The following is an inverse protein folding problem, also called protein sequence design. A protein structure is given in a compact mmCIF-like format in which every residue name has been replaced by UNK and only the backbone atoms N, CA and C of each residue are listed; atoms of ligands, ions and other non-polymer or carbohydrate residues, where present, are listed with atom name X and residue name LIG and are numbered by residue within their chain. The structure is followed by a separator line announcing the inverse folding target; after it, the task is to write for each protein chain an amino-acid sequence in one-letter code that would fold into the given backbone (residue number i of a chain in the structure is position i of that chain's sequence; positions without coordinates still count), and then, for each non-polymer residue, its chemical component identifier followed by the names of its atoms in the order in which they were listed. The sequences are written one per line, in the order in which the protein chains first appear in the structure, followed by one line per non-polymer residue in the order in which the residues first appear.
data_IF_608625388912
#
_entry.id   IF_608625388912
#
_cell.length_a   1.000
_cell.length_b   1.000
_cell.length_c   1.000
_cell.angle_alpha   90.00
_cell.angle_beta   90.00
_cell.angle_gamma   90.00
#
_symmetry.space_group_name_H-M   'P 1'
#
loop_
_entity.id
_entity.type
_entity.pdbx_description
1 polymer ?
#
# COMPACT_ATOMS: atom_id res chain seq x y z
N UNK A 1 -21.86 -87.99 -32.47
CA UNK A 1 -20.92 -88.45 -31.28
C UNK A 1 -19.52 -87.80 -31.64
N UNK A 2 -19.51 -87.38 -30.05
CA UNK A 2 -18.32 -86.81 -29.55
C UNK A 2 -16.67 -86.76 -29.76
N UNK A 3 -16.18 -86.01 -29.35
CA UNK A 3 -15.11 -86.10 -28.87
C UNK A 3 -14.12 -84.48 -29.38
N UNK A 4 -13.68 -83.50 -28.53
CA UNK A 4 -12.99 -82.75 -29.13
C UNK A 4 -12.84 -81.80 -28.05
N UNK A 5 -13.17 -81.26 -26.86
CA UNK A 5 -13.26 -80.15 -26.13
C UNK A 5 -11.86 -80.15 -25.16
N UNK A 6 -10.92 -79.37 -25.63
CA UNK A 6 -10.15 -79.24 -24.52
C UNK A 6 -8.76 -78.81 -24.93
N UNK A 7 -8.02 -77.25 -25.10
CA UNK A 7 -7.04 -76.73 -25.26
C UNK A 7 -6.70 -75.84 -25.75
N UNK A 8 -7.68 -74.69 -25.12
CA UNK A 8 -7.21 -73.46 -25.45
C UNK A 8 -7.76 -72.59 -24.49
N UNK A 9 -7.31 -72.74 -22.90
CA UNK A 9 -7.40 -72.34 -21.49
C UNK A 9 -5.96 -71.95 -21.03
N UNK A 10 -4.76 -71.41 -21.73
CA UNK A 10 -3.21 -71.27 -20.59
C UNK A 10 -2.48 -70.14 -21.54
N UNK A 11 -3.58 -69.01 -22.46
CA UNK A 11 -2.26 -68.03 -23.24
C UNK A 11 -3.13 -66.25 -22.75
N UNK A 12 -4.11 -66.62 -21.73
CA UNK A 12 -4.55 -65.37 -21.87
C UNK A 12 -3.97 -64.38 -20.01
N UNK A 13 -3.17 -64.79 -19.35
CA UNK A 13 -2.63 -64.35 -17.85
C UNK A 13 -1.02 -63.99 -18.04
N UNK A 14 -0.73 -63.91 -19.15
CA UNK A 14 1.08 -63.35 -19.38
C UNK A 14 1.08 -61.90 -19.95
N UNK A 15 -0.39 -61.07 -20.14
CA UNK A 15 -0.05 -59.82 -21.02
C UNK A 15 -0.94 -59.04 -19.79
N UNK A 16 -1.29 -58.88 -18.93
CA UNK A 16 -1.69 -57.82 -17.80
C UNK A 16 -0.89 -57.69 -16.60
N UNK A 17 0.60 -57.61 -17.08
CA UNK A 17 1.90 -56.96 -16.42
C UNK A 17 2.11 -56.29 -16.68
N UNK A 18 2.22 -55.93 -17.55
CA UNK A 18 3.25 -54.94 -18.58
C UNK A 18 2.56 -52.93 -18.76
N UNK A 19 1.12 -52.98 -18.27
CA UNK A 19 1.02 -52.08 -18.57
C UNK A 19 0.58 -50.70 -16.76
N UNK A 20 1.07 -51.26 -15.68
CA UNK A 20 0.96 -50.47 -14.41
C UNK A 20 2.59 -49.74 -14.36
N UNK A 21 3.80 -49.95 -15.00
CA UNK A 21 4.57 -48.76 -14.88
C UNK A 21 4.77 -47.88 -15.86
N UNK A 22 4.01 -47.11 -15.90
CA UNK A 22 3.99 -45.87 -16.81
C UNK A 22 3.62 -44.90 -15.87
N UNK A 23 3.14 -44.82 -14.51
CA UNK A 23 3.36 -43.91 -14.05
C UNK A 23 4.14 -43.36 -12.72
N UNK A 24 5.20 -43.23 -13.26
CA UNK A 24 6.64 -43.09 -12.50
C UNK A 24 7.34 -41.90 -13.56
N UNK A 25 7.39 -40.42 -12.88
CA UNK A 25 8.33 -39.67 -13.31
C UNK A 25 7.82 -38.75 -14.17
N UNK A 26 6.83 -37.78 -14.13
CA UNK A 26 6.40 -37.04 -14.55
C UNK A 26 7.31 -35.64 -13.74
N UNK A 27 8.73 -35.49 -14.24
CA UNK A 27 9.44 -34.65 -13.26
C UNK A 27 8.20 -33.36 -13.40
N UNK A 28 7.88 -32.65 -12.43
CA UNK A 28 6.74 -31.67 -11.99
C UNK A 28 7.37 -30.67 -12.76
N UNK A 29 7.18 -29.88 -13.91
CA UNK A 29 7.41 -28.78 -14.48
C UNK A 29 6.40 -27.85 -13.44
N UNK A 30 7.43 -27.29 -12.21
CA UNK A 30 6.47 -26.48 -10.90
C UNK A 30 5.96 -25.38 -11.36
N UNK A 31 4.72 -25.76 -11.74
CA UNK A 31 3.53 -25.14 -12.31
C UNK A 31 3.88 -23.34 -11.88
N UNK A 32 4.17 -22.67 -12.98
CA UNK A 32 4.50 -20.96 -12.17
C UNK A 32 3.21 -21.34 -11.26
N UNK A 33 3.57 -20.36 -10.52
CA UNK A 33 3.17 -19.79 -9.18
C UNK A 33 2.19 -18.31 -9.45
N UNK A 34 1.18 -18.29 -10.53
CA UNK A 34 0.10 -17.07 -10.94
C UNK A 34 -0.55 -16.65 -10.09
N UNK A 35 -0.67 -15.48 -9.48
CA UNK A 35 -1.87 -15.10 -9.12
C UNK A 35 -2.76 -13.99 -9.92
N UNK A 36 -4.05 -14.31 -10.02
CA UNK A 36 -4.67 -13.26 -10.58
C UNK A 36 -5.97 -12.02 -9.94
N UNK A 37 -5.24 -10.63 -9.93
CA UNK A 37 -5.73 -9.98 -8.54
C UNK A 37 -6.37 -8.81 -9.04
N UNK A 38 -7.29 -8.26 -8.45
CA UNK A 38 -8.06 -7.06 -8.95
C UNK A 38 -7.46 -5.95 -8.14
N UNK A 39 -7.95 -4.98 -8.84
CA UNK A 39 -7.65 -3.80 -8.27
C UNK A 39 -9.01 -2.76 -8.37
N UNK A 40 -9.72 -1.99 -7.27
CA UNK A 40 -11.06 -1.57 -7.34
C UNK A 40 -11.01 0.23 -8.34
N UNK A 41 -9.89 0.66 -8.50
CA UNK A 41 -8.89 2.16 -9.11
C UNK A 41 -8.06 1.79 -10.11
N UNK A 42 -7.68 2.39 -10.68
CA UNK A 42 -6.86 2.45 -11.88
C UNK A 42 -5.30 3.08 -11.27
N UNK A 43 -4.00 2.97 -11.25
CA UNK A 43 -2.86 3.56 -11.23
C UNK A 43 -3.09 4.84 -12.13
N UNK A 44 -2.35 6.11 -11.50
CA UNK A 44 -2.42 7.29 -11.49
C UNK A 44 -1.45 7.57 -12.12
N UNK A 45 0.11 7.03 -11.35
CA UNK A 45 1.18 7.35 -11.61
C UNK A 45 2.21 6.36 -10.95
N UNK A 46 3.58 5.82 -11.37
CA UNK A 46 4.60 4.97 -10.58
C UNK A 46 5.54 6.04 -10.54
N UNK A 47 5.55 7.48 -10.40
CA UNK A 47 6.54 8.07 -10.20
C UNK A 47 6.45 8.43 -8.37
N UNK A 48 7.20 8.05 -7.42
CA UNK A 48 7.15 8.29 -6.24
C UNK A 48 6.81 9.38 -5.57
N UNK A 49 7.76 10.70 -6.39
CA UNK A 49 7.52 12.33 -5.96
C UNK A 49 6.17 12.06 -6.30
N UNK A 50 5.05 11.91 -7.26
CA UNK A 50 4.13 12.93 -7.45
C UNK A 50 2.84 11.24 -7.47
N UNK A 51 2.94 10.19 -6.89
CA UNK A 51 1.93 9.68 -6.60
C UNK A 51 1.19 9.71 -5.09
N UNK A 52 -0.03 9.93 -4.93
CA UNK A 52 -1.47 10.31 -4.34
C UNK A 52 -2.14 8.91 -3.65
N UNK A 53 -2.00 8.08 -4.50
CA UNK A 53 -3.34 7.09 -4.37
C UNK A 53 -2.89 5.87 -4.27
N UNK A 54 -3.68 5.39 -3.29
CA UNK A 54 -3.70 3.92 -2.60
C UNK A 54 -3.03 2.59 -3.59
N UNK A 55 -3.58 3.31 -5.19
CA UNK A 55 -3.72 1.70 -5.88
C UNK A 55 -2.26 1.78 -6.41
N UNK A 56 -1.92 3.41 -7.16
CA UNK A 56 -0.20 3.75 -7.31
C UNK A 56 0.56 3.40 -5.87
N UNK A 57 0.54 3.54 -4.85
CA UNK A 57 1.41 3.05 -3.80
C UNK A 57 1.89 1.65 -3.46
N UNK A 58 0.55 0.64 -3.61
CA UNK A 58 0.21 -0.82 -3.44
C UNK A 58 1.64 -1.18 -4.61
N UNK A 59 1.32 -0.93 -6.11
CA UNK A 59 1.86 -1.64 -7.09
C UNK A 59 3.00 -0.85 -6.81
N UNK A 60 4.09 0.38 -6.27
CA UNK A 60 5.52 0.55 -5.89
C UNK A 60 5.91 0.03 -5.03
N UNK A 61 5.02 -0.55 -3.75
CA UNK A 61 5.57 -1.39 -2.84
C UNK A 61 5.69 -2.79 -3.18
N UNK A 62 5.32 -3.00 -4.58
CA UNK A 62 5.55 -4.52 -4.94
C UNK A 62 6.33 -4.32 -6.15
N UNK A 63 7.09 -3.03 -6.47
CA UNK A 63 7.85 -2.79 -7.88
C UNK A 63 9.02 -2.25 -7.29
N UNK A 64 8.96 -1.47 -6.12
CA UNK A 64 10.20 -1.01 -5.83
C UNK A 64 10.51 -1.18 -4.25
N UNK A 65 11.58 -0.52 -4.20
CA UNK A 65 11.74 -1.11 -2.46
C UNK A 65 12.68 0.53 -1.64
N UNK A 66 12.21 0.63 -0.81
CA UNK A 66 12.90 2.12 -0.07
C UNK A 66 14.01 1.37 0.79
N UNK A 67 15.10 2.86 1.88
CA UNK A 67 15.46 1.54 3.11
C UNK A 67 15.12 0.89 3.60
N UNK A 68 13.72 0.73 4.07
CA UNK A 68 12.71 -0.02 4.33
C UNK A 68 11.73 -0.16 4.09
N UNK A 69 10.80 -1.63 4.73
CA UNK A 69 9.30 -1.80 3.99
C UNK A 69 9.03 -2.41 5.53
N UNK A 70 7.45 -2.06 5.20
CA UNK A 70 6.62 -2.87 6.64
C UNK A 70 6.70 -4.20 6.40
N UNK A 71 6.23 -4.91 7.37
CA UNK A 71 6.18 -6.12 7.41
C UNK A 71 4.61 -6.39 7.75
N UNK A 72 4.25 -7.89 7.71
CA UNK A 72 3.00 -8.02 7.72
C UNK A 72 2.18 -7.61 9.03
N UNK A 73 2.92 -7.00 10.34
CA UNK A 73 2.43 -6.55 11.55
C UNK A 73 2.62 -4.43 11.28
N UNK A 74 2.92 -4.34 9.81
CA UNK A 74 3.25 -2.67 10.16
C UNK A 74 4.70 -2.58 10.68
N UNK A 75 5.61 -3.53 10.77
CA UNK A 75 6.82 -2.60 11.31
C UNK A 75 7.79 -2.52 10.47
N UNK A 76 8.35 -1.44 10.66
CA UNK A 76 9.56 -1.17 9.59
C UNK A 76 10.36 -2.60 9.59
N UNK A 77 11.29 -2.67 8.67
CA UNK A 77 12.31 -4.08 8.06
C UNK A 77 13.22 -3.57 7.29
N UNK A 78 14.39 -3.63 7.71
CA UNK A 78 15.20 -3.30 6.58
C UNK A 78 15.65 -4.27 5.36
N UNK A 79 15.62 -2.92 4.20
CA UNK A 79 15.52 -3.19 2.88
C UNK A 79 16.65 -3.17 1.82
N UNK A 80 16.78 -1.80 1.61
CA UNK A 80 17.95 -1.47 0.86
C UNK A 80 18.85 -1.02 2.02
N UNK A 81 18.85 -0.68 3.22
CA UNK A 81 19.25 -0.28 4.36
C UNK A 81 19.75 -1.69 4.93
N UNK A 82 20.88 -1.85 5.49
CA UNK A 82 21.68 -3.50 6.06
C UNK A 82 21.89 -2.90 7.38
N UNK A 83 22.00 -1.77 7.82
CA UNK A 83 22.87 -1.16 9.29
C UNK A 83 22.09 -0.08 9.05
N UNK A 84 21.14 0.70 10.38
CA UNK A 84 21.09 1.91 10.73
C UNK A 84 22.03 2.80 11.85
N UNK A 85 22.77 3.71 12.38
CA UNK A 85 23.07 4.54 13.29
C UNK A 85 22.69 5.63 13.41
N UNK A 86 22.19 6.22 15.06
CA UNK A 86 21.87 7.40 15.34
C UNK A 86 22.96 8.11 16.28
N UNK A 87 22.70 9.41 15.97
CA UNK A 87 24.01 10.07 16.75
C UNK A 87 23.18 10.24 18.01
N UNK A 88 24.08 10.58 19.21
CA UNK A 88 23.90 10.75 20.57
C UNK A 88 22.79 11.50 20.98
N UNK A 89 22.45 12.47 19.52
CA UNK A 89 21.47 14.03 19.96
C UNK A 89 19.62 13.40 19.41
N UNK A 90 20.20 12.42 18.32
CA UNK A 90 18.99 11.78 17.54
C UNK A 90 18.81 12.53 16.20
N UNK A 91 19.84 13.77 16.45
CA UNK A 91 18.96 13.96 14.98
C UNK A 91 19.83 13.91 13.27
N UNK A 92 20.58 12.76 13.67
CA UNK A 92 21.68 12.05 12.28
C UNK A 92 22.14 10.81 12.54
N UNK A 93 21.12 10.53 11.45
CA UNK A 93 20.99 9.23 10.93
C UNK A 93 22.00 8.46 10.01
N UNK A 94 22.35 7.71 10.02
CA UNK A 94 23.52 6.71 8.71
C UNK A 94 23.21 5.71 8.57
N UNK A 95 23.10 5.09 7.11
CA UNK A 95 22.77 3.95 6.90
C UNK A 95 23.81 3.48 5.60
N UNK A 96 24.01 2.54 6.41
CA UNK A 96 24.90 1.23 5.28
C UNK A 96 23.91 0.50 4.22
N UNK A 97 23.89 0.94 3.12
CA UNK A 97 22.80 0.15 1.99
C UNK A 97 23.51 -0.95 1.29
N UNK A 98 22.67 -1.90 1.25
CA UNK A 98 23.59 -3.17 0.61
C UNK A 98 23.86 -2.65 -0.71
N UNK A 99 25.22 -3.31 -1.26
CA UNK A 99 25.70 -3.40 -2.54
C UNK A 99 25.13 -4.35 -3.74
N UNK A 100 24.24 -5.40 -3.41
CA UNK A 100 23.88 -6.16 -4.16
C UNK A 100 21.88 -5.97 -4.79
N UNK A 101 21.87 -4.46 -4.15
CA UNK A 101 20.72 -3.92 -4.66
C UNK A 101 20.66 -3.39 -5.84
N UNK A 102 19.90 -3.71 -6.90
CA UNK A 102 19.70 -3.27 -8.23
C UNK A 102 18.26 -2.97 -8.91
N UNK A 103 18.50 -2.16 -10.16
CA UNK A 103 17.99 -1.71 -10.69
C UNK A 103 17.17 -2.72 -11.82
N UNK A 104 15.88 -2.74 -12.36
CA UNK A 104 15.84 -3.12 -13.00
C UNK A 104 16.24 -4.14 -14.16
N UNK A 105 17.09 -2.48 -14.72
CA UNK A 105 18.06 -2.24 -15.64
C UNK A 105 19.23 -2.81 -15.72
N UNK A 106 19.88 -3.26 -14.51
CA UNK A 106 20.94 -3.84 -14.29
C UNK A 106 22.20 -2.84 -13.36
N UNK A 107 21.71 -1.54 -13.13
CA UNK A 107 22.25 -0.64 -12.56
C UNK A 107 22.22 -0.82 -11.05
N UNK A 108 23.45 -0.82 -10.14
CA UNK A 108 23.03 -0.45 -9.06
C UNK A 108 22.33 0.56 -8.50
N UNK A 109 22.01 0.17 -7.29
CA UNK A 109 21.05 1.45 -6.19
C UNK A 109 21.98 1.69 -5.42
N UNK A 110 22.22 3.09 -5.70
CA UNK A 110 22.90 3.82 -4.47
C UNK A 110 22.34 4.60 -3.72
N UNK A 111 23.44 5.06 -2.61
CA UNK A 111 23.03 6.75 -1.97
C UNK A 111 22.79 7.60 -2.74
N UNK A 112 23.33 7.72 -3.85
CA UNK A 112 22.77 8.91 -4.96
C UNK A 112 21.39 8.87 -5.35
N UNK A 113 20.88 7.52 -5.72
CA UNK A 113 19.14 7.59 -6.35
C UNK A 113 18.66 8.02 -4.88
N UNK A 114 18.73 7.78 -3.43
CA UNK A 114 18.11 8.24 -2.42
C UNK A 114 17.99 9.65 -2.27
N UNK A 115 19.51 10.67 -2.56
CA UNK A 115 19.63 11.78 -2.79
C UNK A 115 18.71 13.07 -3.79
N UNK A 116 18.92 12.20 -4.58
CA UNK A 116 18.26 12.55 -6.27
C UNK A 116 16.33 12.65 -5.76
N UNK A 117 16.04 11.43 -5.45
CA UNK A 117 14.56 11.02 -5.38
C UNK A 117 14.47 12.23 -4.43
N UNK A 118 14.78 12.36 -3.20
CA UNK A 118 13.92 13.65 -1.98
C UNK A 118 14.21 15.04 -2.28
N UNK A 119 15.51 14.84 -2.97
CA UNK A 119 15.75 16.44 -3.45
C UNK A 119 14.52 16.93 -4.90
N UNK A 120 14.17 16.10 -5.43
CA UNK A 120 12.85 16.07 -6.23
C UNK A 120 12.01 16.19 -5.86
N UNK A 121 11.45 15.61 -4.59
CA UNK A 121 10.05 15.12 -4.42
C UNK A 121 10.03 16.29 -3.99
N UNK A 122 10.98 17.42 -2.68
CA UNK A 122 10.85 18.71 -1.81
C UNK A 122 10.77 19.76 -2.99
N UNK A 123 11.24 19.95 -4.03
CA UNK A 123 11.52 20.96 -5.13
C UNK A 123 10.05 21.01 -5.52
N UNK A 124 9.70 22.67 -5.56
CA UNK A 124 8.64 22.88 -5.74
C UNK A 124 8.19 22.77 -7.46
N UNK A 125 9.00 22.63 -7.82
CA UNK A 125 8.93 22.51 -9.10
C UNK A 125 8.73 21.18 -9.76
N UNK A 126 8.82 20.41 -8.91
CA UNK A 126 8.04 18.95 -9.03
C UNK A 126 6.35 19.09 -8.44
N UNK A 127 6.03 19.81 -7.77
CA UNK A 127 4.78 19.87 -7.62
C UNK A 127 3.93 18.92 -6.82
N UNK A 128 5.31 18.10 -5.79
CA UNK A 128 4.75 17.16 -5.05
C UNK A 128 3.48 17.10 -3.94
N UNK A 129 2.63 16.51 -4.17
CA UNK A 129 1.61 16.82 -3.15
C UNK A 129 2.15 16.16 -1.62
N UNK A 130 2.91 15.58 -1.35
CA UNK A 130 3.58 14.36 -0.01
C UNK A 130 4.45 15.50 0.13
N UNK A 131 5.15 16.47 -0.42
CA UNK A 131 6.89 17.17 -0.01
C UNK A 131 6.78 17.22 1.20
N UNK A 132 5.31 17.81 2.41
CA UNK A 132 5.20 18.28 3.47
C UNK A 132 5.38 16.44 4.33
N UNK A 133 5.61 15.87 4.27
CA UNK A 133 5.93 14.77 4.55
C UNK A 133 7.54 14.41 5.16
N UNK A 134 8.57 15.64 4.77
CA UNK A 134 9.87 15.62 4.56
C UNK A 134 9.94 16.52 5.71
N UNK A 135 8.65 17.16 6.35
CA UNK A 135 9.10 18.17 7.36
C UNK A 135 10.15 17.31 8.63
N UNK A 136 10.73 17.87 9.23
CA UNK A 136 11.68 17.77 10.30
C UNK A 136 12.61 17.11 9.45
N UNK A 137 12.87 16.80 8.20
CA UNK A 137 14.61 16.78 7.71
C UNK A 137 14.78 17.91 7.56
N UNK A 138 16.20 18.08 8.10
CA UNK A 138 16.90 19.48 7.65
C UNK A 138 16.35 20.47 6.69
N UNK A 139 15.79 21.72 6.83
CA UNK A 139 15.82 22.64 5.49
C UNK A 139 14.34 21.79 4.89
N UNK A 140 13.91 20.95 4.45
CA UNK A 140 12.86 20.90 3.76
C UNK A 140 11.97 21.49 3.88
N UNK A 141 11.64 22.17 4.80
CA UNK A 141 9.79 23.03 5.04
C UNK A 141 10.43 24.32 4.27
N UNK A 142 11.44 25.01 4.70
CA UNK A 142 12.14 26.16 4.18
C UNK A 142 12.25 25.76 2.47
N UNK A 143 12.41 24.58 2.01
CA UNK A 143 12.94 24.06 0.54
C UNK A 143 11.01 24.08 -0.45
N UNK A 144 10.36 23.30 0.28
CA UNK A 144 8.83 23.14 -0.04
C UNK A 144 8.16 25.36 -0.03
N UNK A 145 8.73 25.94 0.83
CA UNK A 145 7.96 27.06 1.07
C UNK A 145 8.96 27.89 -0.12
N UNK A 146 9.96 27.10 -0.97
CA UNK A 146 10.75 27.99 -2.18
C UNK A 146 11.77 29.04 -1.48
N UNK A 147 12.09 28.72 -0.45
CA UNK A 147 13.02 29.57 0.64
C UNK A 147 14.73 29.50 0.46
N UNK A 148 14.90 27.76 0.18
CA UNK A 148 16.29 26.89 -0.12
C UNK A 148 16.24 26.62 -1.44
N UNK A 149 17.27 26.11 -1.36
CA UNK A 149 17.46 25.41 -2.91
C UNK A 149 17.86 23.89 -2.33
N UNK A 150 16.53 22.93 -3.52
CA UNK A 150 16.84 21.56 -2.93
C UNK A 150 17.85 20.76 -2.38
N UNK A 151 18.86 21.34 -2.90
CA UNK A 151 20.59 21.10 -2.62
C UNK A 151 21.12 20.98 -1.55
N UNK A 152 19.93 21.70 -0.64
CA UNK A 152 20.31 21.82 0.85
C UNK A 152 19.76 21.27 1.77
N UNK A 153 18.66 20.28 1.32
CA UNK A 153 17.82 19.19 2.26
C UNK A 153 18.79 18.46 2.98
N UNK A 154 18.62 18.50 4.37
CA UNK A 154 19.37 17.53 5.01
C UNK A 154 19.91 16.45 4.48
N UNK A 155 19.68 15.63 3.09
CA UNK A 155 20.17 14.62 3.10
C UNK A 155 21.85 14.37 2.24
N UNK A 156 22.55 13.35 2.33
CA UNK A 156 23.64 13.22 1.67
C UNK A 156 24.00 12.17 1.25
N UNK A 157 25.20 11.50 0.47
CA UNK A 157 25.32 10.34 0.01
C UNK A 157 27.06 10.92 0.28
N UNK A 158 27.53 10.02 1.48
CA UNK A 158 28.97 9.51 2.00
C UNK A 158 29.78 8.87 1.69
N UNK A 159 29.41 8.11 0.37
CA UNK A 159 29.78 7.38 -0.75
C UNK A 159 28.58 6.36 -1.70
N UNK A 160 29.15 5.65 -1.89
CA UNK A 160 28.55 4.97 -3.09
C UNK A 160 27.51 3.96 -2.43
N UNK A 161 27.71 3.36 -1.64
CA UNK A 161 26.67 3.03 -0.27
C UNK A 161 26.43 3.04 1.30
N UNK A 162 26.77 5.00 1.41
CA UNK A 162 26.30 5.31 2.67
C UNK A 162 25.49 6.64 2.37
N UNK A 163 24.22 6.27 2.87
CA UNK A 163 23.33 7.45 3.21
C UNK A 163 23.49 8.14 4.42
N UNK A 164 23.77 9.48 4.51
CA UNK A 164 23.23 10.28 6.06
C UNK A 164 22.28 11.35 5.65
N UNK A 165 21.16 11.44 7.06
CA UNK A 165 19.61 12.41 6.96
C UNK A 165 20.08 12.77 8.13
N UNK A 166 19.87 14.13 8.16
CA UNK A 166 20.12 15.40 9.18
C UNK A 166 18.76 15.95 9.45
N UNK A 167 18.35 15.26 10.48
CA UNK A 167 16.62 16.02 11.61
C UNK A 167 16.83 17.30 11.48
N UNK A 168 15.61 18.04 12.05
CA UNK A 168 15.94 19.76 12.34
C UNK A 168 15.69 18.69 13.81
N UNK A 169 14.37 17.79 13.91
CA UNK A 169 14.02 17.68 15.21
C UNK A 169 13.57 16.16 15.60
N UNK A 170 13.89 15.49 16.78
CA UNK A 170 13.98 13.70 16.84
C UNK A 170 12.20 13.31 16.20
N UNK A 171 12.45 12.04 15.55
CA UNK A 171 11.30 11.49 14.84
C UNK A 171 11.31 10.30 15.53
N UNK A 172 10.39 10.15 15.94
CA UNK A 172 10.37 8.62 16.77
C UNK A 172 9.91 7.49 15.72
N UNK A 173 9.56 7.86 14.45
CA UNK A 173 8.24 7.14 13.63
C UNK A 173 9.30 7.48 12.30
N UNK A 174 10.91 7.79 12.38
CA UNK A 174 11.38 7.89 11.22
C UNK A 174 11.41 6.94 10.37
N UNK A 175 11.81 5.72 10.48
CA UNK A 175 11.99 4.29 10.32
C UNK A 175 10.89 4.05 9.42
N UNK A 176 9.28 4.00 10.05
CA UNK A 176 8.04 4.16 9.44
C UNK A 176 7.86 4.70 8.03
N UNK A 177 8.39 6.26 8.04
CA UNK A 177 8.43 7.36 7.27
C UNK A 177 9.17 6.41 5.73
N UNK A 178 10.16 6.01 6.46
CA UNK A 178 11.39 5.51 5.16
C UNK A 178 10.99 3.91 4.51
N UNK A 179 9.98 3.73 5.08
CA UNK A 179 9.20 2.76 4.14
C UNK A 179 8.38 2.36 3.26
N UNK A 180 7.55 3.91 3.57
CA UNK A 180 6.61 4.97 2.67
C UNK A 180 6.89 5.10 1.29
N UNK A 181 6.38 4.66 -0.02
CA UNK A 181 7.36 4.93 -1.33
C UNK A 181 7.57 6.05 -1.50
N UNK A 182 6.78 7.67 -1.27
CA UNK A 182 7.51 8.50 -1.09
C UNK A 182 8.74 8.97 -1.23
N UNK A 183 9.56 8.00 -0.17
CA UNK A 183 10.78 7.94 0.07
C UNK A 183 11.96 7.06 -0.44
N UNK A 184 11.31 6.03 -1.57
CA UNK A 184 11.98 5.22 -2.33
C UNK A 184 12.77 5.74 -3.20
N UNK A 185 13.76 5.32 -3.46
CA UNK A 185 14.83 5.90 -4.75
C UNK A 185 14.25 5.94 -5.64
N UNK A 186 14.85 6.87 -6.57
CA UNK A 186 14.70 7.13 -8.33
C UNK A 186 15.57 6.82 -8.71
N UNK A 187 15.83 5.93 -9.93
CA UNK A 187 16.92 6.20 -10.62
C UNK A 187 16.70 7.26 -11.65
N UNK A 188 17.97 8.72 -11.18
CA UNK A 188 18.34 9.55 -12.07
C UNK A 188 18.04 9.28 -13.53
N UNK A 189 19.14 8.29 -14.14
CA UNK A 189 19.02 8.60 -15.43
C UNK A 189 17.82 8.27 -16.32
N UNK A 190 16.91 7.39 -15.67
CA UNK A 190 15.11 7.35 -15.95
C UNK A 190 14.29 8.39 -15.91
N UNK A 191 14.74 9.29 -14.73
CA UNK A 191 13.81 10.33 -14.74
C UNK A 191 14.07 11.48 -15.21
N UNK A 192 15.73 11.31 -15.81
CA UNK A 192 15.60 12.60 -16.96
C UNK A 192 16.00 11.90 -18.38
N UNK A 193 15.88 10.65 -18.70
CA UNK A 193 15.58 10.17 -19.98
C UNK A 193 14.08 10.71 -20.54
N UNK A 194 13.72 10.30 -19.58
CA UNK A 194 11.29 10.16 -19.42
C UNK A 194 11.12 11.61 -19.36
N UNK A 195 11.93 12.42 -18.86
CA UNK A 195 11.12 13.67 -18.34
C UNK A 195 9.51 13.44 -17.72
N UNK A 196 9.20 14.32 -18.24
CA UNK A 196 7.45 14.30 -17.66
C UNK A 196 6.90 13.06 -18.44
N UNK A 197 7.29 12.31 -18.94
CA UNK A 197 6.64 11.00 -19.38
C UNK A 197 7.43 9.35 -18.24
N UNK A 198 7.83 10.26 -17.10
CA UNK A 198 8.67 9.18 -16.37
C UNK A 198 7.38 8.46 -15.38
N UNK A 199 7.48 7.44 -14.87
CA UNK A 199 6.09 6.59 -14.28
C UNK A 199 5.19 6.87 -14.69
N UNK A 200 4.72 6.91 -16.23
CA UNK A 200 3.42 7.41 -16.78
C UNK A 200 3.21 5.94 -17.48
N UNK A 201 4.12 5.03 -17.47
CA UNK A 201 4.09 3.62 -18.14
C UNK A 201 5.12 2.29 -17.42
N UNK A 202 4.61 1.29 -17.75
CA UNK A 202 5.88 0.33 -18.06
C UNK A 202 6.87 0.51 -17.96
N UNK A 203 6.88 0.72 -19.75
CA UNK A 203 8.31 1.47 -20.40
C UNK A 203 8.94 2.82 -19.95
N UNK A 204 8.22 3.29 -19.60
CA UNK A 204 9.12 4.92 -19.03
C UNK A 204 9.38 4.86 -17.31
N UNK A 205 9.49 3.84 -16.33
CA UNK A 205 9.86 3.48 -15.42
C UNK A 205 10.60 2.66 -15.25
N UNK A 206 11.69 2.34 -13.94
CA UNK A 206 12.93 1.24 -13.61
C UNK A 206 12.41 0.86 -12.58
N UNK A 207 12.17 -0.56 -12.02
CA UNK A 207 12.46 -0.99 -10.69
C UNK A 207 13.32 -1.60 -9.45
N UNK A 208 13.31 -1.62 -8.49
CA UNK A 208 14.31 -2.31 -8.08
C UNK A 208 13.54 -3.15 -6.87
N UNK A 209 12.26 -3.23 -6.64
CA UNK A 209 11.72 -4.20 -5.69
C UNK A 209 11.42 -5.54 -6.52
N UNK A 210 10.50 -6.77 -5.82
CA UNK A 210 10.52 -8.27 -5.91
C UNK A 210 10.11 -8.61 -7.46
N UNK A 211 8.94 -7.45 -7.91
CA UNK A 211 8.21 -7.51 -9.35
C UNK A 211 8.70 -6.69 -9.98
N UNK A 212 9.00 -7.01 -11.89
CA UNK A 212 8.93 -5.66 -12.37
C UNK A 212 7.41 -5.36 -12.87
N UNK A 213 6.59 -4.45 -13.26
CA UNK A 213 5.74 -4.26 -13.97
C UNK A 213 5.85 -4.20 -15.80
N UNK A 214 4.49 -4.73 -16.10
CA UNK A 214 4.43 -4.98 -17.49
C UNK A 214 3.00 -4.95 -17.90
N UNK A 215 2.94 -4.22 -19.37
CA UNK A 215 1.94 -4.04 -19.92
C UNK A 215 1.11 -2.54 -19.64
N UNK A 216 1.35 -1.98 -18.44
CA UNK A 216 0.65 -1.07 -17.75
C UNK A 216 0.90 0.16 -18.88
N UNK A 217 0.19 1.00 -19.80
CA UNK A 217 0.14 2.19 -20.91
C UNK A 217 -0.45 3.52 -20.07
N UNK A 218 -0.98 3.41 -18.95
CA UNK A 218 -0.80 4.55 -18.10
C UNK A 218 -3.00 4.53 -18.25
N UNK A 219 -3.61 3.95 -19.26
CA UNK A 219 -5.11 3.91 -19.19
C UNK A 219 -5.84 2.86 -19.54
N UNK A 220 -4.73 1.42 -19.46
CA UNK A 220 -5.73 0.52 -19.66
C UNK A 220 -5.59 -0.17 -18.16
N UNK A 221 -6.78 -1.30 -18.77
CA UNK A 221 -7.35 -1.55 -17.25
C UNK A 221 -6.95 -3.31 -17.08
N UNK A 222 -5.85 -3.29 -17.39
CA UNK A 222 -5.12 -4.60 -16.94
C UNK A 222 -3.81 -4.25 -16.98
N UNK A 223 -2.63 -5.33 -16.42
CA UNK A 223 -1.72 -5.64 -16.57
C UNK A 223 -0.60 -6.20 -15.86
N UNK A 224 0.27 -6.84 -15.93
CA UNK A 224 1.05 -8.03 -15.30
C UNK A 224 2.57 -7.50 -14.54
N UNK A 225 2.69 -7.96 -13.15
CA UNK A 225 3.80 -8.14 -12.37
C UNK A 225 4.56 -8.85 -12.58
N UNK A 226 5.71 -9.46 -12.83
CA UNK A 226 6.35 -10.70 -12.95
C UNK A 226 7.98 -10.48 -12.80
N UNK A 227 8.35 -11.55 -12.11
CA UNK A 227 9.60 -11.67 -10.84
C UNK A 227 10.66 -10.77 -11.56
N UNK A 228 11.26 -10.28 -10.71
CA UNK A 228 12.28 -9.38 -11.29
C UNK A 228 13.65 -10.04 -10.87
N UNK A 229 14.31 -10.19 -11.86
CA UNK A 229 15.61 -11.22 -11.90
C UNK A 229 16.64 -10.14 -10.73
N UNK A 230 16.32 -9.37 -11.16
CA UNK A 230 18.04 -8.38 -10.39
C UNK A 230 17.81 -8.34 -9.15
N UNK A 231 16.63 -8.55 -8.20
CA UNK A 231 16.14 -8.30 -7.07
C UNK A 231 16.51 -9.19 -6.00
N UNK A 232 17.19 -8.69 -5.38
CA UNK A 232 18.34 -9.05 -4.08
C UNK A 232 18.18 -10.20 -3.55
N UNK A 233 16.61 -9.96 -3.28
CA UNK A 233 16.21 -10.75 -2.57
C UNK A 233 15.33 -11.93 -3.12
N UNK A 234 15.48 -12.26 -4.23
CA UNK A 234 14.61 -13.01 -5.51
C UNK A 234 14.17 -14.30 -4.95
N UNK A 235 14.84 -15.07 -4.33
CA UNK A 235 14.92 -16.63 -3.70
C UNK A 235 13.62 -16.46 -2.77
N UNK A 236 13.02 -15.28 -2.50
CA UNK A 236 12.16 -14.97 -1.21
C UNK A 236 10.92 -14.88 -1.89
N UNK A 237 11.02 -14.88 -3.07
CA UNK A 237 9.44 -14.55 -3.46
C UNK A 237 9.18 -15.94 -4.62
N UNK A 238 7.74 -16.00 -4.03
CA UNK A 238 7.98 -17.50 -4.91
C UNK A 238 6.70 -17.15 -6.02
N UNK A 239 5.91 -16.65 -6.22
CA UNK A 239 5.20 -15.98 -7.17
C UNK A 239 5.72 -15.19 -8.44
N UNK A 240 5.56 -16.48 -9.73
CA UNK A 240 6.42 -16.02 -11.22
C UNK A 240 5.61 -14.83 -11.82
N UNK A 241 4.52 -14.62 -11.38
CA UNK A 241 3.68 -13.03 -11.86
C UNK A 241 2.25 -13.46 -11.47
N UNK A 242 1.78 -12.08 -11.35
CA UNK A 242 0.79 -10.99 -10.63
C UNK A 242 -0.31 -10.23 -12.12
N UNK A 243 -1.06 -11.12 -12.24
CA UNK A 243 -1.88 -10.05 -13.43
C UNK A 243 -2.68 -9.74 -12.58
N UNK A 244 -2.96 -8.30 -13.10
CA UNK A 244 -4.13 -7.13 -12.66
C UNK A 244 -4.77 -6.98 -13.64
N UNK A 245 -6.15 -7.08 -12.88
CA UNK A 245 -7.63 -6.32 -13.40
C UNK A 245 -7.79 -4.94 -12.56
N UNK A 246 -8.35 -4.25 -13.58
CA UNK A 246 -9.27 -3.17 -12.11
C UNK A 246 -10.66 -3.58 -12.97
N UNK A 247 -11.20 -3.82 -11.73
CA UNK A 247 -12.96 -4.41 -11.53
C UNK A 247 -13.51 -2.96 -10.61
N UNK A 248 -14.39 -3.01 -10.94
CA UNK A 248 -15.08 -1.76 -10.42
C UNK A 248 -16.37 -2.13 -9.35
N UNK A 249 -16.77 -3.04 -9.86
CA UNK A 249 -18.25 -4.10 -8.91
C UNK A 249 -17.94 -4.96 -7.94
N UNK A 250 -18.33 -5.29 -7.11
CA UNK A 250 -18.12 -5.97 -6.45
C UNK A 250 -18.65 -7.03 -6.76
N UNK A 251 -19.55 -7.30 -7.07
CA UNK A 251 -20.60 -8.12 -7.92
C UNK A 251 -20.16 -8.91 -8.83
N UNK A 252 -19.14 -8.09 -10.02
CA UNK A 252 -18.32 -8.68 -10.80
C UNK A 252 -17.62 -9.14 -11.07
N UNK A 253 -16.53 -8.69 -9.66
CA UNK A 253 -15.29 -9.41 -9.10
C UNK A 253 -15.86 -10.83 -8.05
N UNK A 254 -16.80 -10.82 -7.57
CA UNK A 254 -17.54 -11.75 -7.18
C UNK A 254 -17.42 -12.62 -7.92
N UNK A 255 -18.41 -12.71 -8.64
CA UNK A 255 -18.61 -13.54 -10.01
C UNK A 255 -17.18 -14.19 -11.04
N UNK A 256 -16.23 -12.94 -11.24
CA UNK A 256 -14.79 -13.57 -11.76
C UNK A 256 -13.84 -14.34 -10.95
N UNK A 257 -14.74 -14.23 -9.34
CA UNK A 257 -14.15 -15.06 -8.93
C UNK A 257 -14.23 -16.64 -8.42
N UNK A 258 -15.73 -16.46 -8.31
CA UNK A 258 -16.50 -17.92 -8.98
C UNK A 258 -16.23 -18.84 -9.93
N UNK A 259 -15.81 -18.11 -10.88
CA UNK A 259 -15.18 -18.26 -12.54
C UNK A 259 -13.82 -19.45 -12.87
N UNK A 260 -12.96 -18.72 -11.51
CA UNK A 260 -11.88 -18.95 -10.81
C UNK A 260 -10.48 -18.06 -12.10
N UNK A 261 -11.15 -16.97 -12.43
CA UNK A 261 -10.41 -16.19 -13.41
C UNK A 261 -9.94 -15.02 -12.17
N UNK A 262 -10.18 -14.94 -11.02
CA UNK A 262 -9.76 -14.59 -9.74
C UNK A 262 -9.50 -15.03 -8.70
N UNK A 263 -8.07 -15.08 -8.31
CA UNK A 263 -8.19 -15.58 -6.62
C UNK A 263 -8.63 -14.87 -5.90
N UNK A 264 -8.74 -13.69 -5.94
CA UNK A 264 -9.26 -12.87 -5.12
C UNK A 264 -10.52 -11.99 -5.39
N UNK A 265 -11.47 -11.27 -4.52
CA UNK A 265 -12.18 -10.20 -4.77
C UNK A 265 -13.04 -9.92 -4.15
N UNK A 266 -13.01 -8.32 -4.07
CA UNK A 266 -13.64 -7.70 -2.95
C UNK A 266 -14.89 -7.90 -2.92
N UNK A 267 -15.75 -8.30 -1.97
CA UNK A 267 -16.84 -8.51 -1.46
C UNK A 267 -17.97 -7.36 -1.05
N UNK A 268 -18.91 -6.62 -1.86
CA UNK A 268 -20.29 -6.20 -1.55
C UNK A 268 -20.65 -6.33 0.07
N UNK A 269 -21.38 -5.17 0.70
CA UNK A 269 -21.41 -5.69 1.86
C UNK A 269 -22.46 -6.28 2.14
N UNK A 270 -23.51 -6.86 1.48
CA UNK A 270 -24.51 -7.87 0.98
C UNK A 270 -23.83 -9.06 0.99
N UNK A 271 -22.65 -9.54 0.00
CA UNK A 271 -21.91 -10.84 0.01
C UNK A 271 -21.14 -11.14 1.03
N UNK A 272 -20.44 -9.82 1.75
CA UNK A 272 -19.47 -10.02 3.25
C UNK A 272 -20.70 -10.42 4.06
N UNK A 273 -21.49 -10.22 4.47
CA UNK A 273 -22.27 -10.56 5.82
C UNK A 273 -23.04 -12.02 5.05
N UNK A 274 -23.46 -12.27 4.13
CA UNK A 274 -23.69 -14.02 3.90
C UNK A 274 -22.24 -14.66 3.53
N UNK A 275 -21.12 -14.11 3.08
CA UNK A 275 -20.16 -15.12 3.17
C UNK A 275 -19.20 -15.17 4.11
N UNK A 276 -19.49 -14.41 5.30
CA UNK A 276 -18.49 -14.35 6.62
C UNK A 276 -18.15 -15.68 7.30
N UNK A 277 -18.78 -16.79 7.24
CA UNK A 277 -18.53 -17.63 7.60
C UNK A 277 -17.92 -19.05 6.49
N UNK A 278 -17.31 -18.92 5.26
CA UNK A 278 -16.96 -19.46 3.89
C UNK A 278 -15.37 -19.52 4.69
N UNK A 279 -14.81 -20.50 4.00
CA UNK A 279 -13.68 -20.67 3.73
C UNK A 279 -12.98 -19.80 3.15
N UNK A 280 -11.76 -18.94 2.85
CA UNK A 280 -11.47 -17.83 2.22
C UNK A 280 -11.74 -16.78 2.62
N UNK A 281 -13.10 -16.12 3.30
CA UNK A 281 -13.68 -15.03 3.52
C UNK A 281 -12.09 -14.41 4.63
N UNK A 282 -11.77 -13.58 3.80
CA UNK A 282 -10.63 -12.21 5.08
C UNK A 282 -10.77 -11.26 4.86
N UNK A 283 -10.94 -10.39 6.77
CA UNK A 283 -10.84 -9.21 6.76
C UNK A 283 -9.81 -8.38 6.78
N UNK A 284 -9.49 -7.45 5.79
CA UNK A 284 -8.29 -6.58 5.50
C UNK A 284 -8.13 -5.77 6.48
N UNK A 285 -7.74 -5.26 7.31
CA UNK A 285 -7.93 -4.28 8.10
C UNK A 285 -6.61 -3.06 7.39
N UNK A 286 -7.45 -1.84 7.12
CA UNK A 286 -6.80 -1.04 6.67
C UNK A 286 -6.15 0.19 7.74
N UNK A 287 -5.43 1.00 7.35
CA UNK A 287 -4.71 1.51 8.22
C UNK A 287 -5.48 3.24 7.77
N UNK A 288 -6.78 3.03 7.81
CA UNK A 288 -8.03 4.86 7.01
C UNK A 288 -8.61 4.78 7.99
N UNK A 289 -8.90 6.33 7.83
CA UNK A 289 -10.36 6.64 7.93
C UNK A 289 -10.94 7.33 7.19
N UNK A 290 -12.02 6.80 7.34
CA UNK A 290 -13.52 7.85 6.15
C UNK A 290 -14.00 8.77 7.04
N UNK A 291 -13.77 9.91 6.46
CA UNK A 291 -14.38 11.16 7.51
C UNK A 291 -15.11 11.96 6.70
N UNK A 292 -15.97 12.75 7.46
CA UNK A 292 -16.82 13.91 6.69
C UNK A 292 -15.70 15.53 6.69
N UNK A 293 -15.30 15.99 5.60
CA UNK A 293 -14.74 17.08 5.73
C UNK A 293 -15.76 18.67 5.60
N UNK A 294 -15.78 19.43 6.42
CA UNK A 294 -16.31 20.49 6.39
C UNK A 294 -15.71 21.81 5.68
N UNK A 295 -16.26 22.36 4.45
CA UNK A 295 -15.50 23.64 4.34
C UNK A 295 -15.19 25.08 5.08
N UNK A 296 -14.77 24.65 5.83
CA UNK A 296 -14.53 26.06 6.84
C UNK A 296 -14.40 27.17 6.16
N UNK A 297 -13.90 27.71 4.88
CA UNK A 297 -14.21 28.64 3.97
C UNK A 297 -15.49 29.25 4.34
N UNK A 298 -16.59 28.59 4.40
CA UNK A 298 -17.99 29.08 4.41
C UNK A 298 -18.81 29.14 5.39
N UNK A 299 -19.41 30.58 5.91
CA UNK A 299 -19.15 31.59 7.00
C UNK A 299 -20.37 30.45 7.70
N UNK A 300 -21.21 29.92 7.27
CA UNK A 300 -21.93 28.15 8.46
C UNK A 300 -20.81 27.74 9.05
N UNK A 301 -19.84 26.81 8.33
CA UNK A 301 -19.29 26.19 8.70
C UNK A 301 -18.37 26.67 9.48
N UNK A 302 -17.62 28.28 9.87
CA UNK A 302 -16.94 28.91 10.59
C UNK A 302 -17.25 28.40 12.50
N UNK A 303 -18.56 28.17 12.79
CA UNK A 303 -19.22 27.96 14.02
C UNK A 303 -18.83 26.31 13.90
N UNK A 304 -18.14 26.51 14.88
CA UNK A 304 -17.48 24.95 15.94
C UNK A 304 -18.75 24.28 16.65
N UNK A 305 -19.99 25.05 17.47
CA UNK A 305 -21.15 24.49 17.76
C UNK A 305 -21.94 24.05 16.25
N UNK A 306 -21.61 24.79 15.10
CA UNK A 306 -22.60 23.70 14.03
C UNK A 306 -22.10 22.28 13.68
N UNK A 307 -20.51 22.56 13.66
CA UNK A 307 -19.61 21.25 12.89
C UNK A 307 -19.84 20.05 14.28
N UNK A 308 -19.96 20.50 15.38
CA UNK A 308 -20.18 19.50 16.96
C UNK A 308 -21.68 18.74 16.39
N UNK A 309 -22.75 20.08 15.83
CA UNK A 309 -23.93 19.16 16.02
C UNK A 309 -23.93 17.93 14.83
N UNK A 310 -23.30 18.49 14.33
CA UNK A 310 -23.77 17.56 13.09
C UNK A 310 -22.82 16.01 13.36
N UNK A 311 -21.53 16.36 13.82
CA UNK A 311 -20.42 14.96 14.90
C UNK A 311 -21.69 14.53 15.51
N UNK A 312 -22.34 14.91 16.25
CA UNK A 312 -23.03 14.22 17.43
C UNK A 312 -24.39 13.67 16.96
N UNK A 313 -24.86 14.18 15.70
CA UNK A 313 -26.11 13.44 14.88
C UNK A 313 -25.57 12.45 14.33
N UNK A 314 -24.52 12.03 13.78
CA UNK A 314 -23.60 10.71 13.29
C UNK A 314 -23.97 9.86 13.88
N UNK A 315 -24.89 8.70 14.04
CA UNK A 315 -24.57 7.03 14.67
C UNK A 315 -23.81 6.69 13.66
N UNK A 316 -21.92 6.53 14.25
CA UNK A 316 -20.70 6.30 13.36
C UNK A 316 -21.27 4.44 13.41
N UNK A 317 -21.86 3.88 14.88
CA UNK A 317 -21.42 2.52 15.39
C UNK A 317 -22.49 2.24 14.11
N UNK A 318 -24.11 2.18 13.69
CA UNK A 318 -24.87 1.75 13.00
C UNK A 318 -24.68 2.19 11.85
N UNK A 319 -24.08 3.27 11.11
CA UNK A 319 -23.35 3.72 9.67
C UNK A 319 -22.13 2.66 9.51
N UNK A 320 -21.37 2.21 10.18
CA UNK A 320 -20.61 1.50 9.94
C UNK A 320 -20.84 -0.36 10.03
N UNK A 321 -22.16 -0.61 10.61
CA UNK A 321 -22.93 -1.76 11.15
C UNK A 321 -23.38 -1.67 9.48
N UNK A 322 -24.20 -0.62 8.93
CA UNK A 322 -24.85 -1.08 7.16
C UNK A 322 -23.62 -1.00 6.50
N UNK A 323 -22.41 -0.09 6.83
CA UNK A 323 -21.05 -0.58 5.62
C UNK A 323 -20.70 -1.70 5.31
N UNK A 324 -20.89 -2.43 6.49
CA UNK A 324 -20.06 -3.91 6.72
C UNK A 324 -19.01 -3.87 6.07
N UNK A 325 -17.94 -5.20 5.70
CA UNK A 325 -16.69 -5.67 5.68
C UNK A 325 -15.44 -4.75 6.26
N UNK A 326 -16.00 -5.42 7.70
CA UNK A 326 -14.94 -4.45 8.56
C UNK A 326 -14.71 -3.15 9.25
N UNK A 327 -15.71 -2.70 8.78
CA UNK A 327 -15.93 -1.08 9.29
C UNK A 327 -16.18 -1.23 10.90
N UNK A 328 -15.62 -0.23 11.59
CA UNK A 328 -15.60 0.42 12.80
C UNK A 328 -16.19 1.69 13.03
N UNK A 329 -17.36 2.31 13.89
CA UNK A 329 -17.45 3.52 13.97
C UNK A 329 -15.83 4.30 14.69
N UNK A 330 -15.17 5.28 13.92
CA UNK A 330 -13.94 5.91 14.54
C UNK A 330 -13.95 7.29 15.35
N UNK A 331 -13.32 7.55 16.19
CA UNK A 331 -13.65 8.71 17.07
C UNK A 331 -12.35 9.28 16.82
N UNK A 332 -11.19 8.98 16.31
CA UNK A 332 -10.59 9.64 16.25
C UNK A 332 -9.98 9.59 14.58
N UNK A 333 -9.01 10.75 13.53
CA UNK A 333 -8.28 9.88 12.34
C UNK A 333 -7.46 9.34 12.41
N UNK A 334 -6.79 8.85 13.81
CA UNK A 334 -5.91 7.71 13.34
C UNK A 334 -6.68 6.85 13.88
N UNK A 335 -6.72 5.55 12.82
CA UNK A 335 -7.28 4.05 12.80
C UNK A 335 -7.26 3.44 13.89
N UNK A 336 -8.53 2.49 14.64
CA UNK A 336 -7.96 1.82 15.61
C UNK A 336 -7.22 0.74 15.52
N UNK A 337 -6.75 0.25 16.27
CA UNK A 337 -4.78 -1.15 16.09
C UNK A 337 -3.85 -0.60 15.46
N UNK A 338 -3.80 0.46 14.96
CA UNK A 338 -2.84 1.33 13.88
C UNK A 338 -1.49 2.01 15.05
N UNK A 339 -2.03 2.28 16.03
CA UNK A 339 -0.57 2.72 16.58
C UNK A 339 -1.01 2.60 18.29
N UNK A 340 0.38 1.88 19.34
CA UNK A 340 0.41 1.76 20.25
C UNK A 340 1.16 2.77 21.15
N UNK A 341 0.66 3.50 22.45
CA UNK A 341 1.26 4.09 23.14
C UNK A 341 1.50 3.23 24.77
N UNK A 342 2.77 2.83 24.96
CA UNK A 342 2.80 2.14 26.05
C UNK A 342 1.91 0.91 26.38
N UNK A 343 1.83 -0.12 24.93
CA UNK A 343 0.99 -0.67 25.08
C UNK A 343 -1.03 -0.88 24.91
N UNK A 344 -0.65 0.30 24.85
CA UNK A 344 -2.39 1.28 25.15
C UNK A 344 -2.83 1.22 23.60
N UNK A 345 -3.78 1.20 22.82
CA UNK A 345 -4.42 1.81 21.49
C UNK A 345 -4.89 3.02 21.58
N UNK A 346 -3.78 3.99 20.55
CA UNK A 346 -3.99 5.68 20.96
C UNK A 346 -5.08 6.36 20.57
N UNK A 347 -5.45 5.42 19.86
CA UNK A 347 -7.27 5.96 19.56
C UNK A 347 -7.98 6.15 21.26
N UNK A 348 -7.74 5.17 22.13
CA UNK A 348 -8.30 5.53 23.68
C UNK A 348 -7.59 6.44 24.37
N UNK A 349 -6.18 6.64 24.14
CA UNK A 349 -5.70 7.54 24.89
C UNK A 349 -5.60 9.14 24.24
N UNK A 350 -6.28 8.91 23.21
CA UNK A 350 -6.33 10.45 22.24
C UNK A 350 -8.16 11.36 22.90
N UNK A 351 -8.92 10.22 23.06
CA UNK A 351 -9.83 11.36 23.67
C UNK A 351 -9.86 11.24 25.35
N UNK A 352 -10.29 12.75 25.05
CA UNK A 352 -10.76 13.69 26.28
C UNK A 352 -12.49 13.51 26.64
N UNK A 353 -12.55 13.87 27.42
CA UNK A 353 -14.26 14.23 27.65
C UNK A 353 -14.96 14.73 26.73
N UNK A 354 -14.23 15.74 26.40
CA UNK A 354 -15.21 16.61 25.12
C UNK A 354 -15.00 15.87 23.81
N UNK A 355 -14.56 15.48 23.37
CA UNK A 355 -13.67 14.26 21.98
C UNK A 355 -15.12 13.21 22.33
N UNK A 356 -14.53 12.70 23.29
CA UNK A 356 -16.00 11.61 23.94
C UNK A 356 -17.24 12.12 22.75
N UNK A 357 -17.58 13.11 24.10
CA UNK A 357 -19.25 13.50 23.81
C UNK A 357 -19.55 13.97 22.14
N UNK A 358 -18.35 14.60 21.74
CA UNK A 358 -18.53 15.42 20.34
C UNK A 358 -18.49 13.89 19.09
N UNK A 359 -18.09 12.98 19.36
CA UNK A 359 -17.78 11.88 18.70
C UNK A 359 -18.57 10.57 18.98
N UNK A 360 -19.47 10.83 20.13
CA UNK A 360 -20.64 9.60 20.14
C UNK A 360 -22.06 10.00 19.63
N UNK A 361 -22.51 9.64 19.28
CA UNK A 361 -24.50 9.88 18.87
C UNK A 361 -24.97 10.31 19.79
N UNK A 362 -25.65 11.55 20.29
CA UNK A 362 -26.53 12.39 21.19
C UNK A 362 -27.65 13.25 20.40
N UNK A 363 -28.29 12.54 19.45
CA UNK A 363 -29.49 13.13 18.54
C UNK A 363 -30.17 13.89 19.69
N UNK A 364 -30.25 14.59 21.07
CA UNK A 364 -31.01 15.29 21.53
C UNK A 364 -30.29 16.83 21.96
N UNK A 365 -28.83 16.23 22.65
CA UNK A 365 -27.55 17.29 22.26
C UNK A 365 -27.71 18.00 20.71
N UNK A 366 -27.35 16.77 20.03
CA UNK A 366 -27.08 17.55 18.75
C UNK A 366 -28.19 18.58 18.44
N UNK A 367 -29.72 18.35 18.34
CA UNK A 367 -30.63 18.78 18.02
C UNK A 367 -30.49 20.48 18.89
N UNK A 368 -30.12 20.24 20.21
CA UNK A 368 -29.69 21.38 20.85
C UNK A 368 -28.87 22.40 20.59
N UNK A 369 -27.70 21.87 20.53
CA UNK A 369 -26.40 22.42 19.78
C UNK A 369 -26.40 22.71 18.50
N UNK A 370 -27.57 22.18 17.48
CA UNK A 370 -27.72 22.71 16.04
C UNK A 370 -28.95 24.44 16.46
N UNK A 371 -29.77 23.99 17.32
CA UNK A 371 -30.37 25.25 17.53
C UNK A 371 -29.76 26.79 17.77
N UNK A 372 -29.08 26.27 18.73
CA UNK A 372 -28.07 27.17 19.39
C UNK A 372 -27.04 27.88 18.34
N UNK A 373 -26.57 26.95 17.50
CA UNK A 373 -25.71 27.32 16.07
C UNK A 373 -26.70 27.79 15.01
N UNK A 374 -27.66 27.86 14.83
CA UNK A 374 -28.53 28.04 14.51
C UNK A 374 -28.65 30.15 14.49
N UNK A 375 -29.12 29.86 16.03
CA UNK A 375 -29.17 31.22 16.68
C UNK A 375 -27.69 32.35 16.26
N UNK A 376 -26.72 31.71 16.66
CA UNK A 376 -25.34 32.26 16.72
C UNK A 376 -25.21 32.94 15.25
N UNK A 377 -25.84 32.12 14.36
CA UNK A 377 -25.09 32.37 12.72
C UNK A 377 -26.26 33.29 12.23
N UNK A 378 -27.39 33.69 12.89
CA UNK A 378 -28.43 34.53 12.48
C UNK A 378 -29.14 33.59 10.88
N UNK A 379 -28.91 32.06 11.23
CA UNK A 379 -30.19 31.47 10.34
C UNK A 379 -31.17 31.22 10.72
N UNK A 380 -32.44 31.34 9.74
CA UNK A 380 -33.21 30.71 9.76
C UNK A 380 -33.44 29.15 9.71
N UNK A 381 -34.32 28.63 10.45
CA UNK A 381 -34.65 27.22 10.20
C UNK A 381 -34.49 26.62 9.05
#
# INVERSE_FOLDING_TARGET
MNKGKSLLAGAAVLFSGALLTACGQSKGASEKQVLNWMTSAEIITMDPSKATDATSFTQMENTMEGLYQLDKDNQAKEALATKAAQSKDGLTWTFDLRKDGKWSNGQAVIAKDFVYSWQRTVNPKTASQYSYIFSGIKNADAIVAGKKAPSSLGVKALGKYKLQVKLDHKLPYFKLLLAFPVFFPENQTAVEKYGSKFGTSSKTTVFNGPFVQKGWAGANLSWKMVKNKNYWNKSAVKLAQINFMVEKSPSTAYNLYQDGKLDTAILSAQAAKNLRKQAGYVIRKNNGTTYMQFNTQLAKFKSTKLRQAVSMALDRKALAKTLGGGFTGATTFTAADMTKVDGQDFTQLAQDKTTKQITSYHKTLAQKTFKEALKDLQLKK
#
